data_IF_560887879403
#
_entry.id   IF_560887879403
#
_cell.length_a   1.000
_cell.length_b   1.000
_cell.length_c   1.000
_cell.angle_alpha   90.00
_cell.angle_beta   90.00
_cell.angle_gamma   90.00
#
_symmetry.space_group_name_H-M   'P 1'
#
loop_
_entity.id
_entity.type
_entity.pdbx_description
1 polymer ?
#
# COMPACT_ATOMS: atom_id res chain seq x y z
N UNK A 1 59.75 -37.13 22.62
CA UNK A 1 59.57 -37.64 21.07
C UNK A 1 59.86 -36.61 20.41
N UNK A 2 60.40 -35.84 19.35
CA UNK A 2 60.22 -35.08 18.45
C UNK A 2 60.55 -35.59 17.35
N UNK A 3 59.69 -35.74 16.13
CA UNK A 3 60.17 -35.68 14.73
C UNK A 3 60.81 -34.62 13.61
N UNK A 4 61.35 -34.65 13.60
CA UNK A 4 62.16 -33.45 12.75
C UNK A 4 62.06 -33.55 11.42
N UNK A 5 61.21 -33.53 10.70
CA UNK A 5 61.02 -33.72 8.62
C UNK A 5 61.91 -32.72 7.81
N UNK A 6 63.63 -33.46 7.73
CA UNK A 6 63.65 -32.68 6.73
C UNK A 6 63.71 -32.96 5.16
N UNK A 7 63.47 -31.89 4.85
CA UNK A 7 63.24 -32.10 2.97
C UNK A 7 64.35 -31.02 1.95
N UNK A 8 65.31 -32.30 1.68
CA UNK A 8 66.86 -31.81 1.30
C UNK A 8 66.50 -31.46 -0.38
N UNK A 9 65.57 -31.86 -0.94
CA UNK A 9 65.10 -31.37 -2.22
C UNK A 9 64.37 -30.28 -2.56
N UNK A 10 64.53 -29.56 -3.62
CA UNK A 10 63.54 -28.00 -3.80
C UNK A 10 62.75 -28.51 -4.35
N UNK A 11 61.30 -28.10 -3.51
CA UNK A 11 60.28 -28.06 -3.67
C UNK A 11 59.49 -27.41 -5.24
N UNK A 12 59.52 -28.74 -6.40
CA UNK A 12 59.09 -28.07 -7.85
C UNK A 12 57.58 -28.67 -8.14
N UNK A 13 57.16 -27.79 -8.72
CA UNK A 13 55.41 -27.65 -8.73
C UNK A 13 54.17 -27.38 -8.34
N UNK A 14 54.75 -26.17 -7.97
CA UNK A 14 54.24 -24.71 -7.38
C UNK A 14 53.73 -24.08 -8.93
N UNK A 15 52.46 -23.83 -9.03
CA UNK A 15 51.85 -22.89 -10.35
C UNK A 15 51.98 -21.35 -9.49
N UNK A 16 51.70 -20.45 -9.47
CA UNK A 16 52.05 -19.03 -8.97
C UNK A 16 50.32 -18.80 -9.84
N UNK A 17 49.52 -18.08 -8.76
CA UNK A 17 48.55 -17.90 -9.29
C UNK A 17 48.14 -16.94 -8.86
N UNK A 18 47.81 -15.43 -10.14
CA UNK A 18 47.38 -14.15 -9.90
C UNK A 18 45.94 -13.95 -9.89
N UNK A 19 45.52 -14.24 -8.19
CA UNK A 19 44.25 -13.82 -8.04
C UNK A 19 44.46 -12.13 -7.79
N UNK A 20 43.27 -11.55 -8.20
CA UNK A 20 42.89 -10.10 -7.74
C UNK A 20 42.45 -10.13 -6.76
N UNK A 21 43.18 -9.43 -5.37
CA UNK A 21 42.62 -9.25 -4.10
C UNK A 21 42.11 -8.01 -3.61
N UNK A 22 40.69 -8.57 -2.82
CA UNK A 22 40.03 -7.23 -2.32
C UNK A 22 40.77 -5.98 -2.33
N UNK A 23 40.01 -5.26 -2.66
CA UNK A 23 40.75 -3.55 -2.66
C UNK A 23 39.92 -2.31 -1.31
N UNK A 24 40.80 -1.81 -0.79
CA UNK A 24 39.41 -0.89 0.24
C UNK A 24 38.04 -0.63 -0.24
N UNK A 25 38.19 -0.16 -1.75
CA UNK A 25 36.50 0.41 -2.08
C UNK A 25 36.22 -0.74 -2.34
N UNK A 26 36.53 -2.37 -2.52
CA UNK A 26 35.40 -3.10 -3.13
C UNK A 26 34.92 -3.51 -1.32
N UNK A 27 35.16 -3.08 0.39
CA UNK A 27 34.70 -3.70 1.24
C UNK A 27 33.54 -1.97 1.03
N UNK A 28 33.49 -0.78 0.93
CA UNK A 28 32.67 0.15 0.79
C UNK A 28 31.69 -0.06 0.00
N UNK A 29 32.06 -1.03 -1.44
CA UNK A 29 31.08 -0.95 -2.02
C UNK A 29 30.35 -1.87 -1.57
N UNK A 30 31.13 -3.19 -1.21
CA UNK A 30 29.57 -4.11 -0.80
C UNK A 30 28.84 -3.79 0.64
N UNK A 31 29.15 -3.29 1.47
CA UNK A 31 28.41 -2.30 2.43
C UNK A 31 27.36 -1.76 2.21
N UNK A 32 27.50 -0.82 0.86
CA UNK A 32 26.96 -0.01 0.44
C UNK A 32 25.56 -0.80 -0.44
N UNK A 33 25.87 -1.52 -1.23
CA UNK A 33 25.37 -2.69 -2.10
C UNK A 33 24.33 -3.60 -1.08
N UNK A 34 25.08 -4.10 0.21
CA UNK A 34 24.32 -5.23 0.88
C UNK A 34 23.21 -3.70 1.73
N UNK A 35 23.74 -2.83 2.30
CA UNK A 35 22.38 -1.72 2.73
C UNK A 35 21.42 -1.49 2.07
N UNK A 36 21.39 -1.08 1.07
CA UNK A 36 20.31 -0.68 -0.14
C UNK A 36 19.34 -2.45 -0.23
N UNK A 37 20.36 -3.26 -0.18
CA UNK A 37 19.49 -4.48 -0.41
C UNK A 37 18.45 -5.13 0.87
N UNK A 38 19.45 -4.25 2.11
CA UNK A 38 18.86 -4.69 3.26
C UNK A 38 17.48 -3.84 3.62
N UNK A 39 17.55 -2.59 3.39
CA UNK A 39 16.48 -1.90 2.95
C UNK A 39 15.71 -1.92 2.53
N UNK A 40 15.22 -2.52 1.09
CA UNK A 40 14.74 -3.00 0.26
C UNK A 40 13.37 -4.33 0.54
N UNK A 41 14.57 -4.91 1.53
CA UNK A 41 13.66 -6.48 2.11
C UNK A 41 13.21 -5.60 3.43
N UNK A 42 13.50 -4.89 4.31
CA UNK A 42 12.49 -4.23 5.36
C UNK A 42 11.55 -3.48 4.83
N UNK A 43 11.72 -3.24 3.74
CA UNK A 43 10.17 -2.06 2.70
C UNK A 43 9.16 -3.42 2.50
N UNK A 44 9.59 -4.34 1.96
CA UNK A 44 8.85 -5.45 1.96
C UNK A 44 8.07 -6.45 3.14
N UNK A 45 9.10 -6.28 3.46
CA UNK A 45 8.71 -6.72 5.22
C UNK A 45 7.65 -5.97 6.21
N UNK A 46 8.06 -5.12 6.01
CA UNK A 46 6.55 -3.99 6.58
C UNK A 46 5.28 -3.87 5.80
N UNK A 47 5.49 -3.81 4.69
CA UNK A 47 4.64 -3.96 3.81
C UNK A 47 3.57 -4.94 3.68
N UNK A 48 3.93 -6.17 4.15
CA UNK A 48 3.09 -7.32 4.72
C UNK A 48 2.82 -7.19 6.53
N UNK A 49 2.92 -6.61 7.11
CA UNK A 49 2.93 -6.32 8.06
C UNK A 49 2.17 -5.57 8.31
N UNK A 50 1.70 -4.37 7.59
CA UNK A 50 0.92 -3.37 7.78
C UNK A 50 -0.64 -3.61 7.59
N UNK A 51 -1.44 -3.08 7.33
CA UNK A 51 -2.99 -3.21 7.13
C UNK A 51 -3.17 -2.45 5.53
N UNK A 52 -4.28 -3.38 5.09
CA UNK A 52 -4.93 -2.59 3.82
C UNK A 52 -4.71 -1.49 3.45
N UNK A 53 -4.65 -0.20 2.76
CA UNK A 53 -4.84 1.08 2.99
C UNK A 53 -3.52 2.09 3.42
N UNK A 54 -2.97 1.25 4.46
CA UNK A 54 -1.98 1.69 5.05
C UNK A 54 -0.56 2.44 4.19
N UNK A 55 0.19 3.40 3.85
CA UNK A 55 0.85 3.60 3.41
C UNK A 55 1.99 4.45 3.90
N UNK A 56 3.34 3.72 3.57
CA UNK A 56 5.12 3.98 3.60
C UNK A 56 4.96 5.19 3.41
N UNK A 57 5.82 5.74 4.20
CA UNK A 57 5.98 7.49 3.68
C UNK A 57 7.41 7.09 3.65
N UNK A 58 8.79 6.77 3.80
CA UNK A 58 10.02 6.64 3.94
C UNK A 58 10.14 6.23 2.67
N UNK A 59 11.46 6.71 1.65
CA UNK A 59 11.38 6.71 0.54
C UNK A 59 13.13 5.98 0.74
N UNK A 60 13.43 6.86 2.09
CA UNK A 60 15.26 6.32 2.29
C UNK A 60 15.15 6.29 4.04
N UNK A 61 15.81 5.03 3.92
CA UNK A 61 16.40 5.11 5.50
C UNK A 61 16.23 6.21 6.22
N UNK A 62 15.59 6.78 7.14
CA UNK A 62 15.97 8.16 7.82
C UNK A 62 16.59 7.70 9.05
N UNK A 63 16.34 5.77 9.79
CA UNK A 63 17.10 5.74 11.00
C UNK A 63 17.50 4.41 10.68
N UNK A 64 18.61 4.03 10.78
CA UNK A 64 19.49 2.62 10.02
C UNK A 64 20.21 2.76 11.64
N UNK A 65 20.02 1.72 12.80
CA UNK A 65 20.86 1.06 13.78
C UNK A 65 21.57 -0.01 13.48
N UNK A 66 23.18 0.36 12.89
CA UNK A 66 24.19 -0.79 12.95
C UNK A 66 24.31 -2.01 14.02
N UNK A 67 23.39 -3.39 14.13
CA UNK A 67 23.48 -4.25 15.25
C UNK A 67 25.05 -5.19 15.25
N UNK A 68 25.06 -5.75 13.70
CA UNK A 68 26.29 -6.56 13.65
C UNK A 68 26.90 -5.89 12.24
N UNK A 69 28.31 -5.55 12.14
CA UNK A 69 29.00 -5.75 10.91
C UNK A 69 30.42 -6.50 10.89
N UNK A 70 30.74 -7.38 9.98
CA UNK A 70 32.05 -8.29 10.24
C UNK A 70 32.31 -8.26 9.00
N UNK A 71 33.51 -8.42 8.52
CA UNK A 71 34.14 -8.66 7.30
C UNK A 71 34.72 -9.60 7.30
N UNK A 72 35.26 -10.42 6.02
CA UNK A 72 36.35 -11.98 6.54
C UNK A 72 36.50 -11.62 4.43
N UNK A 73 37.91 -11.69 4.43
CA UNK A 73 38.88 -10.83 5.65
C UNK A 73 38.89 -9.53 6.24
N UNK A 74 39.20 -9.56 7.26
CA UNK A 74 38.77 -8.05 8.28
C UNK A 74 39.53 -7.13 7.31
N UNK A 75 40.95 -7.21 7.00
CA UNK A 75 41.58 -5.98 6.47
C UNK A 75 41.74 -6.38 5.18
N UNK A 76 42.42 -5.22 4.33
CA UNK A 76 42.98 -5.90 2.91
C UNK A 76 44.18 -6.77 2.81
N UNK A 77 43.57 -8.13 2.65
CA UNK A 77 44.73 -8.80 2.41
C UNK A 77 44.43 -9.72 1.04
N UNK A 78 45.19 -10.62 1.20
CA UNK A 78 45.38 -11.59 -0.63
C UNK A 78 44.45 -12.30 -0.46
N UNK A 79 43.48 -12.62 -0.89
CA UNK A 79 42.10 -13.30 -0.56
C UNK A 79 41.64 -13.65 -2.16
N UNK A 80 40.77 -14.31 -2.46
CA UNK A 80 40.23 -14.73 -3.63
C UNK A 80 38.42 -14.29 -3.69
N UNK A 81 37.83 -13.74 -2.01
CA UNK A 81 36.72 -13.90 -1.55
C UNK A 81 36.37 -12.93 -0.46
N UNK A 82 35.88 -11.75 -0.62
CA UNK A 82 35.61 -10.67 0.08
C UNK A 82 33.99 -11.56 0.96
N UNK A 83 33.84 -11.08 2.13
CA UNK A 83 32.02 -11.74 2.85
C UNK A 83 32.18 -10.67 3.94
N UNK A 84 30.92 -10.01 3.90
CA UNK A 84 30.17 -9.20 4.88
C UNK A 84 29.06 -9.83 5.53
N UNK A 85 29.28 -10.22 6.75
CA UNK A 85 27.93 -10.32 7.65
C UNK A 85 27.13 -8.69 8.27
N UNK A 86 26.49 -8.45 7.92
CA UNK A 86 25.47 -7.58 8.55
C UNK A 86 24.00 -7.31 8.32
N UNK A 87 23.49 -6.63 10.12
CA UNK A 87 22.64 -7.08 10.86
C UNK A 87 22.41 -5.25 11.12
N UNK A 88 21.16 -5.39 10.35
CA UNK A 88 20.59 -4.16 10.47
C UNK A 88 19.39 -3.65 11.20
N UNK A 89 19.03 -2.34 11.97
CA UNK A 89 17.35 -2.56 12.39
C UNK A 89 17.17 -1.37 11.62
N UNK A 90 15.89 -1.29 10.93
CA UNK A 90 15.33 0.07 10.49
C UNK A 90 13.98 1.08 11.10
N UNK A 91 14.18 2.14 11.06
CA UNK A 91 12.88 2.68 11.40
C UNK A 91 11.98 2.86 10.10
N UNK A 92 10.66 2.49 10.10
CA UNK A 92 9.58 3.08 8.94
C UNK A 92 8.42 3.41 9.44
N UNK A 93 8.73 4.75 8.72
CA UNK A 93 7.21 5.72 9.02
C UNK A 93 6.14 5.51 8.30
N UNK A 94 4.96 5.17 8.66
CA UNK A 94 3.65 4.66 7.97
C UNK A 94 3.24 5.79 8.70
N UNK A 95 1.40 5.84 7.42
CA UNK A 95 0.64 6.37 7.64
C UNK A 95 -0.61 5.82 7.74
N UNK A 96 -1.45 5.50 9.19
CA UNK A 96 -2.82 4.39 9.08
C UNK A 96 -4.14 5.22 7.89
N UNK A 97 -3.97 3.91 7.05
CA UNK A 97 -5.51 3.70 5.81
C UNK A 97 -6.51 4.38 6.95
N UNK A 98 -6.67 4.20 7.61
CA UNK A 98 -7.87 4.28 8.16
C UNK A 98 -7.91 5.68 8.88
N UNK A 99 -7.16 6.09 9.48
CA UNK A 99 -7.12 7.55 10.09
C UNK A 99 -6.98 8.54 8.38
N UNK A 100 -6.36 8.37 7.47
CA UNK A 100 -6.21 8.56 6.06
C UNK A 100 -7.91 9.08 5.42
N UNK A 101 -8.61 7.67 5.64
CA UNK A 101 -9.61 7.58 5.16
C UNK A 101 -11.24 8.72 6.13
N UNK A 102 -10.73 8.23 7.11
CA UNK A 102 -11.18 9.40 8.32
C UNK A 102 -11.23 10.96 7.97
N UNK A 103 -9.43 11.64 8.25
CA UNK A 103 -9.56 12.69 7.74
C UNK A 103 -9.65 13.54 5.86
N UNK A 104 -9.91 12.25 5.40
CA UNK A 104 -10.55 12.49 3.98
C UNK A 104 -11.63 12.69 4.12
N UNK A 105 -12.74 11.80 4.72
CA UNK A 105 -14.42 12.16 4.64
C UNK A 105 -14.50 13.05 5.17
N UNK A 106 -13.87 14.15 6.34
CA UNK A 106 -13.99 15.28 7.17
C UNK A 106 -13.85 16.34 6.11
N UNK A 107 -12.67 16.27 5.71
CA UNK A 107 -12.50 16.79 4.40
C UNK A 107 -13.60 17.26 3.56
N UNK A 108 -14.02 16.13 2.33
CA UNK A 108 -14.85 16.19 1.59
C UNK A 108 -16.27 16.85 2.46
N UNK A 109 -16.81 16.00 3.56
CA UNK A 109 -17.80 16.31 4.17
C UNK A 109 -17.59 18.54 4.49
N UNK A 110 -16.82 18.85 4.87
CA UNK A 110 -16.56 20.34 5.03
C UNK A 110 -16.90 20.77 3.46
N UNK A 111 -16.92 20.47 2.40
CA UNK A 111 -16.54 20.95 1.01
C UNK A 111 -18.02 19.76 0.12
N UNK A 112 -19.11 19.83 1.11
CA UNK A 112 -20.57 19.04 0.53
C UNK A 112 -21.61 20.13 0.31
N UNK A 113 -22.29 20.04 -0.73
CA UNK A 113 -23.39 21.23 -1.23
C UNK A 113 -24.32 21.27 -0.52
N UNK A 114 -25.61 22.13 0.10
CA UNK A 114 -26.53 21.70 0.53
C UNK A 114 -27.26 21.02 -0.21
N UNK A 115 -27.80 19.82 0.61
CA UNK A 115 -29.14 18.98 -0.23
C UNK A 115 -28.17 17.96 -0.50
N UNK A 116 -26.86 17.72 -0.65
CA UNK A 116 -26.31 16.39 -1.12
C UNK A 116 -26.06 15.85 -0.12
N UNK A 117 -26.12 13.89 0.04
CA UNK A 117 -25.47 13.77 0.86
C UNK A 117 -23.81 12.52 0.65
N UNK A 118 -23.01 11.97 1.33
CA UNK A 118 -22.19 11.39 0.51
C UNK A 118 -22.61 9.95 0.31
N UNK A 119 -22.19 9.34 -0.77
CA UNK A 119 -22.50 7.57 -1.00
C UNK A 119 -21.21 7.31 -0.46
N UNK A 120 -21.93 5.93 0.57
CA UNK A 120 -20.77 5.25 1.31
C UNK A 120 -19.81 4.87 0.37
N UNK A 121 -19.22 4.08 0.54
CA UNK A 121 -17.86 3.14 -0.08
C UNK A 121 -17.74 3.61 -1.41
N UNK A 122 -17.88 5.21 -1.49
CA UNK A 122 -17.00 5.73 -2.95
C UNK A 122 -15.53 6.40 -2.68
N UNK A 123 -15.49 7.09 -1.16
CA UNK A 123 -14.26 7.43 -0.70
C UNK A 123 -13.30 6.56 -1.41
N UNK A 124 -12.51 7.29 -2.15
CA UNK A 124 -11.13 6.71 -3.15
C UNK A 124 -10.07 8.02 -2.86
N UNK A 125 -8.86 7.38 -2.38
CA UNK A 125 -7.84 8.11 -2.23
C UNK A 125 -6.40 7.81 -3.71
N UNK A 126 -6.01 8.94 -4.44
CA UNK A 126 -4.94 8.59 -5.19
C UNK A 126 -3.84 9.36 -4.89
N UNK A 127 -2.90 8.91 -4.78
CA UNK A 127 -1.37 9.81 -4.54
C UNK A 127 -1.27 10.48 -6.09
N UNK A 128 -0.90 11.54 -5.49
CA UNK A 128 -0.29 12.31 -7.27
C UNK A 128 0.86 11.98 -7.41
N UNK A 129 2.13 12.27 -6.31
CA UNK A 129 3.58 11.70 -6.06
C UNK A 129 3.77 10.78 -5.02
N UNK A 130 4.96 10.67 -4.47
CA UNK A 130 5.74 9.61 -3.81
C UNK A 130 5.43 10.92 -2.53
N UNK A 131 5.26 10.33 -1.25
CA UNK A 131 5.80 11.67 -0.17
C UNK A 131 7.25 11.88 -0.42
N UNK A 132 7.48 13.26 -0.07
CA UNK A 132 8.79 13.99 0.02
C UNK A 132 8.96 14.29 1.44
N UNK A 133 10.61 14.26 1.32
CA UNK A 133 11.12 15.09 3.01
C UNK A 133 11.44 16.58 2.64
N UNK A 134 10.51 17.53 3.63
CA UNK A 134 10.47 18.87 3.28
C UNK A 134 11.55 19.15 4.23
N UNK A 135 11.97 20.47 4.45
CA UNK A 135 13.37 21.12 4.64
C UNK A 135 12.91 21.59 6.53
N UNK A 136 12.15 20.76 6.91
CA UNK A 136 11.99 20.82 8.61
C UNK A 136 10.77 19.64 9.23
N UNK A 137 11.69 18.32 8.61
CA UNK A 137 11.02 17.00 9.38
C UNK A 137 9.57 17.09 9.00
N UNK A 138 9.17 17.71 8.02
CA UNK A 138 7.87 17.56 7.57
C UNK A 138 7.43 16.60 6.31
N UNK A 139 6.90 15.60 6.30
CA UNK A 139 6.44 14.98 5.33
C UNK A 139 5.28 15.80 4.00
N UNK A 140 5.60 16.17 2.96
CA UNK A 140 4.50 16.39 2.10
C UNK A 140 4.17 15.32 0.76
N UNK A 141 3.10 14.91 1.22
CA UNK A 141 2.40 14.22 0.24
C UNK A 141 1.01 14.41 -0.34
N UNK A 142 1.32 14.73 -1.66
CA UNK A 142 0.24 15.43 -2.36
C UNK A 142 -0.56 14.38 -2.54
N UNK A 143 -1.98 14.16 -2.28
CA UNK A 143 -2.97 13.03 -2.95
C UNK A 143 -4.17 13.66 -3.16
N UNK A 144 -5.27 13.39 -4.39
CA UNK A 144 -6.56 13.57 -4.63
C UNK A 144 -7.20 12.44 -3.77
N UNK A 145 -8.21 13.09 -3.26
CA UNK A 145 -9.69 13.02 -2.59
C UNK A 145 -11.01 13.14 -3.52
N UNK A 146 -11.39 11.64 -3.52
CA UNK A 146 -12.53 11.57 -4.20
C UNK A 146 -13.98 10.67 -3.85
N UNK A 147 -14.70 10.97 -3.78
CA UNK A 147 -16.07 10.40 -3.59
C UNK A 147 -17.53 10.88 -4.31
N UNK A 148 -18.76 9.87 -4.20
CA UNK A 148 -19.69 10.37 -5.01
C UNK A 148 -20.73 10.76 -3.90
N UNK A 149 -22.10 11.53 -4.62
CA UNK A 149 -22.73 12.34 -4.12
C UNK A 149 -24.02 12.29 -4.44
N UNK A 150 -24.92 12.41 -4.02
CA UNK A 150 -26.19 12.94 -4.46
C UNK A 150 -27.53 13.12 -3.67
N UNK A 151 -28.58 13.76 -3.83
CA UNK A 151 -29.58 14.49 -3.19
C UNK A 151 -30.73 13.52 -3.30
N UNK A 152 -31.17 13.77 -2.22
CA UNK A 152 -32.86 13.26 -1.78
C UNK A 152 -33.67 13.47 -2.89
N UNK A 153 -33.55 14.77 -3.58
CA UNK A 153 -34.54 15.60 -4.66
C UNK A 153 -33.95 14.68 -6.21
N UNK A 154 -33.37 13.50 -6.20
CA UNK A 154 -32.53 12.80 -7.48
C UNK A 154 -33.27 11.19 -7.24
N UNK A 155 -33.47 11.20 -5.42
CA UNK A 155 -33.84 9.64 -5.67
C UNK A 155 -35.49 9.57 -5.59
N UNK A 156 -36.14 10.86 -5.23
CA UNK A 156 -37.67 10.95 -5.54
C UNK A 156 -37.59 10.89 -6.98
N UNK A 157 -37.19 12.25 -7.86
CA UNK A 157 -37.42 11.66 -8.92
C UNK A 157 -37.37 10.57 -9.52
N UNK A 158 -36.11 9.73 -9.53
CA UNK A 158 -35.84 8.35 -9.93
C UNK A 158 -36.97 7.42 -9.67
N UNK A 159 -37.83 7.77 -8.02
CA UNK A 159 -38.68 7.07 -7.55
C UNK A 159 -40.13 7.47 -8.31
N UNK A 160 -40.42 8.12 -9.36
CA UNK A 160 -41.65 9.00 -9.87
C UNK A 160 -41.16 8.51 -11.24
N UNK A 161 -40.30 7.64 -11.87
CA UNK A 161 -40.10 7.21 -13.10
C UNK A 161 -40.06 5.67 -13.06
N UNK A 162 -40.21 4.87 -11.96
CA UNK A 162 -40.56 3.70 -11.87
C UNK A 162 -41.48 3.22 -11.22
N UNK A 163 -42.41 3.92 -10.96
CA UNK A 163 -44.21 4.20 -10.80
C UNK A 163 -44.44 3.08 -11.77
N UNK A 164 -45.29 2.32 -11.16
CA UNK A 164 -46.30 0.88 -12.20
C UNK A 164 -45.13 0.10 -13.36
N UNK A 165 -44.22 0.09 -13.48
CA UNK A 165 -43.02 -0.58 -14.09
C UNK A 165 -42.64 -1.80 -13.47
N UNK A 166 -42.69 -2.55 -13.79
CA UNK A 166 -42.23 -4.21 -13.65
C UNK A 166 -41.13 -4.18 -12.60
N UNK A 167 -40.31 -5.11 -11.64
CA UNK A 167 -39.71 -4.98 -10.78
C UNK A 167 -38.25 -4.76 -11.89
N UNK A 168 -37.95 -5.47 -12.73
CA UNK A 168 -36.32 -5.88 -13.39
C UNK A 168 -36.82 -4.84 -14.16
N UNK A 169 -37.65 -3.73 -14.80
CA UNK A 169 -37.14 -2.56 -15.78
C UNK A 169 -37.27 -1.63 -14.65
N UNK A 170 -37.95 -1.75 -13.58
CA UNK A 170 -37.51 -0.97 -12.41
C UNK A 170 -36.03 -0.69 -11.68
N UNK A 171 -35.77 -1.67 -12.13
CA UNK A 171 -34.59 -2.24 -11.12
C UNK A 171 -33.25 -1.53 -12.44
N UNK A 172 -33.69 -1.86 -13.63
CA UNK A 172 -32.44 -1.33 -14.67
C UNK A 172 -32.91 0.35 -14.84
N UNK A 173 -33.50 0.78 -14.54
CA UNK A 173 -34.11 2.29 -14.56
C UNK A 173 -33.41 2.75 -13.53
N UNK A 174 -33.40 2.31 -12.61
CA UNK A 174 -32.59 2.99 -11.58
C UNK A 174 -31.17 2.49 -11.47
N UNK A 175 -30.65 1.68 -11.63
CA UNK A 175 -29.53 1.33 -11.97
C UNK A 175 -28.58 2.69 -13.42
N UNK A 176 -29.52 3.01 -14.42
CA UNK A 176 -28.78 3.82 -15.35
C UNK A 176 -29.39 5.42 -14.39
N UNK A 177 -30.36 5.47 -13.80
CA UNK A 177 -30.33 7.11 -13.33
C UNK A 177 -29.62 7.44 -12.26
N UNK A 178 -29.43 6.41 -11.03
CA UNK A 178 -28.56 6.54 -9.84
C UNK A 178 -27.07 5.85 -10.04
N UNK A 179 -26.79 5.52 -11.28
CA UNK A 179 -25.32 5.37 -10.98
C UNK A 179 -24.81 4.36 -10.56
N UNK A 180 -25.59 3.58 -10.07
CA UNK A 180 -25.31 2.33 -8.59
C UNK A 180 -24.13 1.69 -8.99
N UNK A 181 -23.43 1.12 -8.14
CA UNK A 181 -22.48 0.37 -8.25
C UNK A 181 -22.96 -1.52 -8.32
N UNK A 182 -24.08 -1.60 -8.04
CA UNK A 182 -24.65 -3.13 -8.34
C UNK A 182 -26.15 -2.58 -8.84
N UNK A 183 -27.05 -3.71 -9.07
CA UNK A 183 -28.32 -3.88 -9.83
C UNK A 183 -28.85 -3.75 -8.19
N UNK A 184 -30.06 -2.62 -8.03
CA UNK A 184 -30.73 -2.62 -7.24
C UNK A 184 -31.66 -3.78 -6.63
N UNK A 185 -32.04 -4.12 -5.84
CA UNK A 185 -32.60 -5.54 -5.27
C UNK A 185 -33.87 -4.25 -4.87
N UNK A 186 -35.24 -5.21 -5.83
CA UNK A 186 -36.12 -4.93 -5.75
C UNK A 186 -37.29 -6.33 -4.86
N UNK A 187 -37.89 -5.53 -3.75
CA UNK A 187 -38.82 -6.51 -3.50
C UNK A 187 -39.97 -5.95 -3.29
N UNK A 188 -41.43 -6.64 -3.33
CA UNK A 188 -42.75 -6.38 -3.68
C UNK A 188 -43.52 -6.70 -2.84
N UNK A 189 -44.10 -6.55 -1.91
CA UNK A 189 -45.19 -7.37 -1.04
C UNK A 189 -46.58 -6.06 -1.42
N UNK A 190 -47.59 -7.89 -0.92
CA UNK A 190 -47.43 -8.98 -1.73
C UNK A 190 -46.62 -9.43 -2.90
N UNK A 191 -45.69 -10.48 -2.86
CA UNK A 191 -44.95 -11.30 -3.98
C UNK A 191 -45.67 -11.45 -5.14
N UNK A 192 -46.72 -11.79 -5.13
CA UNK A 192 -47.62 -11.81 -6.12
C UNK A 192 -48.22 -10.33 -7.41
N UNK A 193 -47.58 -9.98 -6.67
CA UNK A 193 -47.97 -8.16 -6.58
C UNK A 193 -47.14 -8.04 -8.35
N UNK A 194 -47.78 -8.11 -9.71
CA UNK A 194 -46.63 -7.62 -10.91
C UNK A 194 -46.08 -6.08 -11.06
N UNK A 195 -46.31 -5.25 -10.65
CA UNK A 195 -45.80 -3.92 -10.64
C UNK A 195 -45.15 -3.26 -9.39
N UNK A 196 -44.09 -2.26 -9.79
CA UNK A 196 -44.49 -0.99 -9.07
C UNK A 196 -45.50 -0.72 -8.06
N UNK A 197 -45.51 -0.18 -6.63
CA UNK A 197 -46.67 0.92 -6.34
C UNK A 197 -46.79 2.37 -7.09
N UNK A 198 -48.29 2.51 -7.59
CA UNK A 198 -48.27 3.84 -8.40
C UNK A 198 -48.32 5.01 -7.01
N UNK A 199 -47.85 4.86 -5.52
CA UNK A 199 -48.04 5.86 -4.94
C UNK A 199 -46.63 5.93 -4.00
N UNK A 200 -45.46 6.99 -4.44
CA UNK A 200 -44.26 6.72 -3.85
C UNK A 200 -44.61 6.48 -2.33
N UNK A 201 -45.31 7.06 -1.76
CA UNK A 201 -45.52 6.58 -0.12
C UNK A 201 -45.47 4.79 0.34
N UNK A 202 -45.72 4.24 -0.95
CA UNK A 202 -45.52 2.60 -0.86
C UNK A 202 -44.36 2.04 -0.73
N UNK A 203 -43.33 2.81 -1.61
CA UNK A 203 -41.87 2.37 -1.94
C UNK A 203 -40.52 3.07 -0.67
N UNK A 204 -40.51 2.23 -0.04
CA UNK A 204 -39.18 2.55 0.72
C UNK A 204 -37.99 2.32 0.51
N UNK A 205 -37.28 3.23 0.26
CA UNK A 205 -35.82 2.98 -0.19
C UNK A 205 -35.10 2.78 1.24
N UNK A 206 -34.37 1.60 0.74
CA UNK A 206 -33.57 1.21 2.43
C UNK A 206 -32.01 0.71 1.88
N UNK A 207 -31.32 1.43 2.36
CA UNK A 207 -29.48 1.39 2.24
C UNK A 207 -29.46 -0.27 3.06
N UNK A 208 -28.49 -1.66 2.31
CA UNK A 208 -28.45 -2.35 2.73
C UNK A 208 -27.05 -2.55 3.14
N UNK A 209 -26.33 -1.48 3.33
CA UNK A 209 -25.28 -1.27 3.71
C UNK A 209 -24.73 -1.63 4.96
N UNK A 210 -25.34 -1.26 5.67
CA UNK A 210 -25.42 -0.85 7.42
C UNK A 210 -25.48 -2.36 8.06
N UNK A 211 -25.45 -3.41 7.62
CA UNK A 211 -25.42 -4.64 8.75
C UNK A 211 -24.22 -5.70 7.53
N UNK A 212 -22.44 -5.22 8.23
CA UNK A 212 -21.82 -6.50 7.96
C UNK A 212 -20.15 -5.67 8.90
#
# INVERSE_FOLDING_TARGET
>A
RSLTANNPEPTTGGSEQFSRSPIPEDYQELSEVLMASLWQTALEEAQVTLDEGDVILDSEPSVAIVLEESFSPPEPQPSSTLSLLLRVEYEIMYLSGSELQAMGNAILDATLPAGYNAQPETFNISSISSPEAGDSQEIAWPVELSRQIFTIKSLANSIDKILGQPPERAASLLQSELDLSSKPQISIFPEWWPVMPLLQVRIEAVDLIQER
#
